data_IF_183131292222
#
_entry.id   IF_183131292222
#
_cell.length_a   1.000
_cell.length_b   1.000
_cell.length_c   1.000
_cell.angle_alpha   90.00
_cell.angle_beta   90.00
_cell.angle_gamma   90.00
#
_symmetry.space_group_name_H-M   'P 1'
#
loop_
_entity.id
_entity.type
_entity.pdbx_description
1 polymer ?
#
# COMPACT_ATOMS: atom_id res chain seq x y z
N UNK A 1 -8.72 -13.48 -12.58
CA UNK A 1 -9.03 -11.73 -12.88
C UNK A 1 -7.77 -11.46 -13.46
N UNK A 2 -7.47 -10.12 -14.29
CA UNK A 2 -6.24 -9.34 -14.25
C UNK A 2 -5.65 -8.62 -13.40
N UNK A 3 -4.42 -8.68 -12.63
CA UNK A 3 -4.41 -7.89 -11.88
C UNK A 3 -3.29 -6.93 -12.37
N UNK A 4 -3.36 -5.44 -12.47
CA UNK A 4 -2.36 -4.45 -12.93
C UNK A 4 -1.07 -4.78 -11.73
N UNK A 5 0.20 -4.62 -12.27
CA UNK A 5 1.38 -4.42 -11.01
C UNK A 5 1.12 -2.92 -10.65
N UNK A 6 2.65 -2.53 -10.10
CA UNK A 6 2.91 -1.89 -9.21
C UNK A 6 3.35 -0.74 -10.50
N UNK A 7 2.63 1.06 -10.31
CA UNK A 7 3.14 1.67 -10.95
C UNK A 7 3.08 3.30 -10.60
N UNK A 8 3.81 3.78 -10.66
CA UNK A 8 4.29 5.33 -10.46
C UNK A 8 3.21 6.40 -10.56
N UNK A 9 3.31 7.33 -9.66
CA UNK A 9 2.73 8.57 -9.63
C UNK A 9 2.36 9.08 -11.23
N UNK A 10 3.35 9.63 -11.69
CA UNK A 10 3.23 10.51 -13.21
C UNK A 10 2.74 9.44 -14.10
N UNK A 11 2.85 8.40 -14.24
CA UNK A 11 2.36 7.21 -15.25
C UNK A 11 0.98 7.41 -14.66
N UNK A 12 0.32 7.28 -14.14
CA UNK A 12 -1.01 7.43 -13.79
C UNK A 12 -1.94 8.74 -14.28
N UNK A 13 -0.77 10.07 -13.33
CA UNK A 13 -1.91 11.14 -13.69
C UNK A 13 -1.98 12.03 -15.20
N UNK A 14 -1.12 11.14 -16.00
CA UNK A 14 -1.74 11.37 -17.05
C UNK A 14 -2.95 10.74 -18.17
N UNK A 15 -3.16 9.43 -17.05
CA UNK A 15 -4.55 8.92 -17.51
C UNK A 15 -5.39 8.42 -16.51
N UNK A 16 -5.39 9.15 -15.49
CA UNK A 16 -6.59 9.38 -14.36
C UNK A 16 -7.57 8.31 -15.13
N UNK A 17 -8.17 8.70 -16.43
CA UNK A 17 -9.96 8.23 -16.62
C UNK A 17 -9.26 6.80 -17.08
N UNK A 18 -8.34 6.71 -17.80
CA UNK A 18 -8.26 5.44 -18.56
C UNK A 18 -8.23 4.46 -17.93
N UNK A 19 -6.99 4.45 -16.33
CA UNK A 19 -6.86 4.07 -15.36
C UNK A 19 -8.34 3.55 -14.29
N UNK A 20 -9.05 4.82 -14.60
CA UNK A 20 -10.34 4.51 -13.59
C UNK A 20 -11.01 3.68 -14.29
N UNK A 21 -11.44 3.29 -15.89
CA UNK A 21 -12.12 2.45 -16.81
C UNK A 21 -11.83 1.14 -16.87
N UNK A 22 -10.28 0.89 -16.71
CA UNK A 22 -9.61 -0.57 -16.67
C UNK A 22 -9.72 -0.69 -15.32
N UNK A 23 -9.93 -0.17 -13.85
CA UNK A 23 -9.82 -0.79 -12.79
C UNK A 23 -11.35 -0.95 -12.53
N UNK A 24 -12.08 -0.74 -13.53
CA UNK A 24 -13.69 -0.83 -12.96
C UNK A 24 -14.56 -1.84 -14.47
N UNK A 25 -13.12 -2.46 -15.04
CA UNK A 25 -13.63 -3.90 -15.77
C UNK A 25 -14.10 -4.81 -15.12
N UNK A 26 -14.67 -5.79 -15.19
CA UNK A 26 -15.19 -6.94 -14.53
C UNK A 26 -14.45 -7.70 -14.50
N UNK A 27 -13.25 -7.75 -15.65
CA UNK A 27 -12.53 -9.10 -15.35
C UNK A 27 -10.62 -8.45 -15.11
N UNK A 28 -11.11 -7.74 -14.48
CA UNK A 28 -9.37 -6.58 -13.60
C UNK A 28 -9.97 -6.51 -12.02
N UNK A 29 -8.67 -6.66 -11.19
CA UNK A 29 -8.93 -6.32 -9.71
C UNK A 29 -9.10 -5.14 -9.56
N UNK A 30 -10.43 -4.63 -8.82
CA UNK A 30 -10.17 -2.99 -8.52
C UNK A 30 -8.69 -2.57 -7.37
N UNK A 31 -7.94 -3.21 -7.32
CA UNK A 31 -6.41 -3.09 -6.50
C UNK A 31 -5.26 -2.24 -7.70
N UNK A 32 -4.51 -1.17 -6.52
CA UNK A 32 -3.42 -1.04 -7.57
C UNK A 32 -2.54 -0.49 -6.53
N UNK A 33 -1.20 -0.86 -6.79
CA UNK A 33 0.07 -0.19 -5.88
C UNK A 33 0.73 0.48 -6.36
N UNK A 34 0.70 1.76 -5.61
CA UNK A 34 1.29 3.02 -6.11
C UNK A 34 2.04 3.59 -4.65
N UNK A 35 3.19 3.33 -5.09
CA UNK A 35 4.47 3.94 -4.05
C UNK A 35 4.42 5.40 -3.87
N UNK A 36 4.34 5.66 -2.56
CA UNK A 36 4.49 7.39 -2.31
C UNK A 36 5.77 7.41 -1.85
N UNK A 37 6.50 6.35 -1.21
CA UNK A 37 7.68 5.87 -0.40
C UNK A 37 7.62 6.98 0.36
N UNK A 38 7.66 8.54 0.50
CA UNK A 38 7.74 9.74 1.34
C UNK A 38 6.61 10.61 1.54
N UNK A 39 6.03 11.04 2.43
CA UNK A 39 5.24 12.07 2.06
C UNK A 39 5.83 13.41 2.60
N UNK A 40 7.29 13.68 2.37
CA UNK A 40 7.56 14.60 2.33
C UNK A 40 8.35 15.02 0.97
N UNK A 41 8.12 16.60 0.43
CA UNK A 41 8.53 16.92 -0.99
C UNK A 41 10.17 17.08 -1.09
N UNK A 42 10.48 17.27 -0.18
CA UNK A 42 11.91 17.26 0.31
C UNK A 42 12.81 15.72 -0.03
N UNK A 43 11.93 15.21 0.40
CA UNK A 43 12.43 13.54 0.63
C UNK A 43 12.28 13.09 -0.50
N UNK A 44 11.06 13.47 -1.31
CA UNK A 44 10.91 12.69 -2.80
C UNK A 44 12.07 13.69 -3.53
N UNK A 45 12.41 14.38 -3.60
CA UNK A 45 13.30 15.15 -4.70
C UNK A 45 14.63 14.61 -4.47
N UNK A 46 15.05 13.94 -3.30
CA UNK A 46 16.49 13.53 -3.08
C UNK A 46 16.35 12.33 -3.57
N UNK A 47 15.34 11.50 -3.46
CA UNK A 47 14.99 10.11 -3.72
C UNK A 47 14.74 10.17 -5.64
N UNK A 48 14.96 11.48 -6.16
CA UNK A 48 14.71 11.73 -7.55
C UNK A 48 13.40 11.16 -8.31
N UNK A 49 12.51 11.36 -7.03
CA UNK A 49 11.14 11.42 -7.83
C UNK A 49 10.55 12.49 -8.51
N UNK A 50 9.68 12.25 -9.72
CA UNK A 50 8.86 13.55 -10.61
C UNK A 50 7.27 13.27 -10.64
N UNK A 51 7.49 13.55 -8.97
CA UNK A 51 6.23 13.86 -8.06
C UNK A 51 6.46 14.31 -7.20
N UNK A 52 5.21 14.72 -6.52
CA UNK A 52 5.03 15.88 -5.14
C UNK A 52 3.92 14.64 -4.30
N UNK A 53 3.82 15.09 -3.06
CA UNK A 53 2.92 14.11 -2.42
C UNK A 53 1.77 14.63 -2.79
N UNK A 54 1.34 15.71 -3.31
CA UNK A 54 -0.12 16.63 -3.89
C UNK A 54 -0.22 15.41 -5.17
N UNK A 55 0.29 15.44 -5.52
CA UNK A 55 0.22 14.73 -7.00
C UNK A 55 0.16 12.94 -6.62
N UNK A 56 0.69 12.63 -5.86
CA UNK A 56 0.20 11.02 -5.73
C UNK A 56 -1.31 11.36 -4.46
N UNK A 57 -1.29 12.38 -4.16
CA UNK A 57 -2.38 12.57 -3.50
C UNK A 57 -3.75 12.34 -4.72
N UNK A 58 -3.25 12.93 -5.59
CA UNK A 58 -4.34 13.35 -6.69
C UNK A 58 -4.68 12.10 -7.24
N UNK A 59 -3.55 11.16 -7.53
CA UNK A 59 -4.13 10.02 -8.24
C UNK A 59 -4.59 9.25 -7.24
N UNK A 60 -4.74 9.16 -5.62
CA UNK A 60 -5.06 8.65 -5.31
C UNK A 60 -6.80 9.00 -4.44
N UNK A 61 -6.96 9.92 -4.10
CA UNK A 61 -8.66 10.98 -4.40
C UNK A 61 -9.25 10.29 -5.92
N UNK A 62 -8.37 10.49 -6.53
CA UNK A 62 -9.38 10.61 -8.24
C UNK A 62 -9.74 8.77 -8.20
N UNK A 63 -8.63 7.66 -7.86
CA UNK A 63 -9.13 6.46 -7.83
C UNK A 63 -10.30 5.74 -6.91
N UNK A 64 -10.16 6.82 -5.60
CA UNK A 64 -11.01 6.11 -4.65
C UNK A 64 -12.69 6.64 -5.36
N UNK A 65 -12.60 7.94 -5.43
CA UNK A 65 -13.97 8.50 -6.33
C UNK A 65 -14.33 7.88 -7.41
N UNK A 66 -13.50 7.23 -8.58
CA UNK A 66 -13.89 6.82 -9.47
C UNK A 66 -14.19 5.14 -9.96
N UNK A 67 -13.40 4.62 -8.82
CA UNK A 67 -13.30 3.17 -8.71
C UNK A 67 -13.54 2.55 -7.52
N UNK A 68 -15.04 2.34 -7.36
CA UNK A 68 -15.90 2.24 -5.97
C UNK A 68 -15.11 0.81 -5.67
N UNK A 69 -14.77 1.15 -4.35
CA UNK A 69 -14.13 -0.24 -3.36
C UNK A 69 -12.76 -0.61 -3.82
N UNK A 70 -12.23 -0.03 -4.71
CA UNK A 70 -10.68 0.09 -4.95
C UNK A 70 -9.34 -0.22 -3.64
N UNK A 71 -8.84 -1.08 -3.56
CA UNK A 71 -7.91 -1.49 -2.74
C UNK A 71 -6.49 -0.82 -3.56
N UNK A 72 -6.01 0.04 -2.89
CA UNK A 72 -4.60 1.16 -2.98
C UNK A 72 -3.80 0.24 -1.98
N UNK A 73 -2.33 -0.41 -2.69
CA UNK A 73 -1.52 -0.36 -1.67
C UNK A 73 -0.36 0.72 -1.82
N UNK A 74 0.32 0.57 -1.15
CA UNK A 74 1.99 1.87 -1.21
C UNK A 74 3.23 0.98 -0.21
N UNK A 75 4.06 1.61 -0.72
CA UNK A 75 5.36 1.24 -0.06
C UNK A 75 5.77 2.70 0.40
N UNK A 76 6.20 2.39 1.80
CA UNK A 76 7.16 3.60 2.34
C UNK A 76 8.78 2.95 2.56
N UNK A 77 9.58 4.13 2.44
CA UNK A 77 11.00 4.03 3.20
C UNK A 77 11.04 5.00 4.21
N UNK A 78 11.43 4.63 4.95
CA UNK A 78 11.73 4.92 6.54
C UNK A 78 13.18 5.42 6.98
N UNK A 79 13.69 6.46 7.37
CA UNK A 79 15.21 6.86 7.40
C UNK A 79 16.10 6.70 6.18
N UNK A 80 15.49 7.42 5.04
CA UNK A 80 15.88 7.49 3.57
C UNK A 80 17.33 8.77 4.11
N UNK A 81 18.55 8.52 3.98
CA UNK A 81 19.79 10.14 4.09
C UNK A 81 18.99 11.28 3.69
N UNK A 82 19.10 12.08 5.42
CA UNK A 82 18.54 13.54 5.05
C UNK A 82 17.02 13.85 5.93
N UNK A 83 16.47 12.70 5.98
CA UNK A 83 15.00 12.77 6.73
C UNK A 83 15.11 12.82 7.31
N UNK A 84 14.18 14.12 8.07
CA UNK A 84 13.97 14.90 9.46
C UNK A 84 12.90 14.23 9.84
N UNK A 85 12.80 14.43 11.20
CA UNK A 85 11.65 13.88 12.09
C UNK A 85 10.31 14.49 11.70
N UNK A 86 10.42 16.11 11.10
CA UNK A 86 8.85 16.10 10.42
C UNK A 86 8.92 16.14 9.95
N UNK A 87 9.40 15.47 7.83
CA UNK A 87 9.50 14.58 7.31
C UNK A 87 8.53 13.27 7.82
N UNK A 88 9.21 12.57 8.28
CA UNK A 88 8.86 11.53 9.33
C UNK A 88 7.09 11.85 9.72
N UNK A 89 7.19 12.22 10.54
CA UNK A 89 5.74 12.47 11.13
C UNK A 89 4.85 13.09 9.92
N UNK A 90 4.88 13.51 8.79
CA UNK A 90 4.04 14.02 7.73
C UNK A 90 4.13 12.68 7.20
N UNK A 91 4.99 11.52 6.89
CA UNK A 91 4.36 10.48 6.07
C UNK A 91 3.88 9.80 7.43
N UNK A 92 3.74 9.83 8.69
CA UNK A 92 2.48 9.54 9.75
C UNK A 92 1.39 9.87 8.89
N UNK A 93 0.78 10.95 9.02
CA UNK A 93 -0.33 11.43 8.73
C UNK A 93 -0.94 11.26 7.86
N UNK A 94 0.09 11.08 6.61
CA UNK A 94 -0.16 10.44 5.55
C UNK A 94 -1.24 9.45 5.59
N UNK A 95 -0.78 8.17 6.34
CA UNK A 95 -0.89 6.90 6.39
C UNK A 95 -2.15 6.91 7.49
N UNK A 96 -2.03 7.87 8.79
CA UNK A 96 -3.30 7.91 9.63
C UNK A 96 -4.53 8.58 8.71
N UNK A 97 -4.33 9.39 7.55
CA UNK A 97 -5.21 9.89 6.53
C UNK A 97 -6.08 9.39 5.73
N UNK A 98 -4.83 8.14 5.35
CA UNK A 98 -5.82 7.20 3.93
C UNK A 98 -5.94 6.59 4.33
N UNK A 99 -5.55 5.80 5.40
CA UNK A 99 -5.57 4.07 6.18
C UNK A 99 -5.67 3.31 5.52
N UNK A 100 -4.60 2.98 4.43
CA UNK A 100 -4.65 2.21 3.40
C UNK A 100 -4.61 0.93 3.82
N UNK A 101 -5.57 -0.23 2.84
CA UNK A 101 -5.44 -1.74 2.91
C UNK A 101 -3.97 -2.52 3.02
N UNK A 102 -3.15 -2.04 2.34
CA UNK A 102 -1.85 -2.47 2.21
C UNK A 102 -0.86 -1.76 2.48
N UNK A 103 0.14 -1.52 3.25
CA UNK A 103 1.11 -0.68 3.41
C UNK A 103 2.79 -1.30 3.53
N UNK A 104 3.74 -1.08 2.91
CA UNK A 104 4.32 -1.99 2.53
C UNK A 104 5.75 -1.09 3.30
N UNK A 105 6.28 -1.44 4.76
CA UNK A 105 7.06 -0.31 5.70
C UNK A 105 8.10 -0.76 5.32
N UNK A 106 9.39 -0.18 4.92
CA UNK A 106 10.37 -0.55 4.42
C UNK A 106 11.68 0.46 4.90
N UNK A 107 13.07 -0.55 5.59
CA UNK A 107 14.08 1.02 5.81
C UNK A 107 14.65 1.05 5.13
N UNK A 108 15.17 2.07 4.69
CA UNK A 108 16.25 2.68 3.86
C UNK A 108 17.64 2.22 3.76
N UNK A 109 17.87 0.87 2.90
CA UNK A 109 19.35 0.41 2.73
C UNK A 109 20.20 0.90 1.76
N UNK A 110 21.38 1.56 2.03
CA UNK A 110 22.36 2.24 0.84
C UNK A 110 22.71 1.02 0.22
N UNK A 111 22.70 1.43 -1.22
CA UNK A 111 23.59 0.34 -2.20
C UNK A 111 24.58 0.91 -2.56
N UNK A 112 25.56 0.22 -2.73
CA UNK A 112 26.98 0.70 -2.87
C UNK A 112 26.78 0.95 -4.44
N UNK A 113 27.58 1.60 -4.90
CA UNK A 113 27.54 2.57 -6.19
C UNK A 113 26.75 4.08 -6.21
N UNK A 114 25.55 3.96 -5.51
CA UNK A 114 24.48 4.71 -5.40
C UNK A 114 24.98 6.07 -4.82
N UNK A 115 24.12 7.66 -5.27
CA UNK A 115 24.38 8.54 -4.94
C UNK A 115 23.80 8.69 -3.07
N UNK A 116 22.79 8.15 -3.01
CA UNK A 116 22.24 8.13 -1.70
C UNK A 116 23.01 7.55 -0.78
N UNK A 117 23.98 6.30 -1.46
CA UNK A 117 25.15 5.67 -0.41
C UNK A 117 26.56 6.73 0.11
N UNK A 118 26.38 8.11 -0.34
CA UNK A 118 27.33 8.78 -0.06
C UNK A 118 27.13 9.62 0.52
N UNK A 119 25.76 10.03 0.76
CA UNK A 119 24.64 10.86 2.34
C UNK A 119 25.06 10.16 3.72
N UNK A 120 25.03 11.23 4.42
CA UNK A 120 25.05 11.29 6.10
C UNK A 120 24.20 9.90 6.24
N UNK A 121 24.30 8.66 6.65
CA UNK A 121 22.84 8.16 6.75
C UNK A 121 22.33 8.23 7.89
N UNK A 122 20.59 8.26 8.18
CA UNK A 122 20.20 7.90 9.12
C UNK A 122 20.34 6.64 10.20
N UNK A 123 20.86 7.31 11.43
CA UNK A 123 21.24 6.05 12.41
C UNK A 123 20.31 5.01 12.38
N UNK A 124 21.25 3.88 12.39
CA UNK A 124 19.90 2.42 12.13
C UNK A 124 18.69 2.60 13.19
N UNK A 125 19.22 2.89 14.67
CA UNK A 125 18.09 3.08 15.79
C UNK A 125 16.96 3.85 15.28
N UNK A 126 17.27 5.33 14.50
CA UNK A 126 16.50 6.16 14.18
C UNK A 126 15.19 5.00 13.16
N UNK A 127 15.97 4.79 12.02
CA UNK A 127 14.85 3.94 10.95
C UNK A 127 14.19 3.12 11.58
N UNK A 128 14.95 2.17 12.64
CA UNK A 128 14.07 0.68 13.20
C UNK A 128 12.98 1.64 14.26
N UNK A 129 13.63 2.57 14.55
CA UNK A 129 11.90 2.94 15.89
C UNK A 129 10.91 3.91 14.75
N UNK A 130 11.50 4.29 13.73
CA UNK A 130 10.84 5.10 12.92
C UNK A 130 9.71 3.80 11.69
N UNK A 131 10.33 2.73 11.73
CA UNK A 131 9.43 1.91 11.24
C UNK A 131 8.97 0.89 12.21
N UNK A 132 8.73 0.99 13.43
CA UNK A 132 7.95 0.32 14.76
C UNK A 132 6.94 1.18 15.02
N UNK A 133 7.28 2.50 14.64
CA UNK A 133 6.21 3.58 15.05
C UNK A 133 5.05 3.40 13.94
N UNK A 134 5.75 3.63 12.34
CA UNK A 134 4.67 3.26 11.29
C UNK A 134 3.85 2.25 11.28
N UNK A 135 4.27 0.87 11.95
CA UNK A 135 3.59 -0.16 11.86
C UNK A 135 2.69 -0.32 13.16
N UNK A 136 2.75 0.56 14.03
CA UNK A 136 2.07 1.06 15.07
C UNK A 136 0.64 0.94 14.55
N UNK A 137 0.90 2.57 14.17
CA UNK A 137 -0.15 2.98 12.98
C UNK A 137 -1.34 1.98 12.16
N UNK A 138 -0.05 2.07 11.43
CA UNK A 138 -0.85 0.54 10.57
C UNK A 138 -1.50 -0.19 11.21
N UNK A 139 -1.18 -0.68 12.28
CA UNK A 139 -2.25 -1.92 12.89
C UNK A 139 -2.98 -1.06 13.66
N UNK A 140 -3.22 0.18 13.89
CA UNK A 140 -4.18 0.48 14.62
C UNK A 140 -5.64 0.95 14.37
N UNK A 141 -5.87 1.01 12.95
CA UNK A 141 -7.32 0.60 12.09
C UNK A 141 -6.95 -0.53 11.35
N UNK A 142 -8.44 -0.57 11.41
CA UNK A 142 -9.37 -2.06 10.33
C UNK A 142 -9.84 -0.96 9.49
N UNK A 143 -9.35 -1.37 8.04
CA UNK A 143 -9.88 -0.48 6.91
C UNK A 143 -11.13 -1.65 6.56
N UNK A 144 -11.08 -2.81 7.27
CA UNK A 144 -12.48 -3.89 6.38
C UNK A 144 -13.98 -3.79 7.45
N UNK A 145 -13.85 -3.47 8.77
CA UNK A 145 -14.59 -3.33 9.12
C UNK A 145 -16.49 -3.37 8.76
N UNK A 146 -16.42 -2.77 7.84
CA UNK A 146 -17.97 -2.55 6.93
C UNK A 146 -18.29 -3.40 6.09
N UNK A 147 -16.79 -4.60 5.71
CA UNK A 147 -16.87 -6.44 5.18
C UNK A 147 -17.66 -6.91 5.70
N UNK A 148 -17.75 -6.84 7.31
CA UNK A 148 -17.73 -8.41 8.18
C UNK A 148 -19.61 -8.59 8.01
N UNK A 149 -19.91 -9.90 7.34
CA UNK A 149 -21.20 -10.13 7.56
C UNK A 149 -21.47 -10.07 5.91
N UNK A 150 -20.75 -9.78 5.00
CA UNK A 150 -20.64 -9.26 3.42
C UNK A 150 -20.62 -10.87 3.16
N UNK A 151 -21.67 -11.11 1.86
CA UNK A 151 -21.55 -12.08 1.11
C UNK A 151 -20.76 -11.62 -0.36
N UNK A 152 -19.63 -12.24 -0.61
CA UNK A 152 -18.55 -11.80 -1.80
C UNK A 152 -18.46 -12.92 -2.62
N UNK A 153 -18.29 -12.35 -3.89
CA UNK A 153 -17.44 -13.38 -5.01
C UNK A 153 -16.54 -13.14 -4.78
N UNK A 154 -15.49 -14.64 -4.52
CA UNK A 154 -14.18 -14.78 -4.67
C UNK A 154 -13.82 -16.22 -5.51
N UNK A 155 -12.32 -15.80 -5.89
CA UNK A 155 -11.53 -16.73 -6.77
C UNK A 155 -10.63 -17.43 -5.53
N UNK A 156 -11.22 -18.42 -5.84
CA UNK A 156 -10.39 -19.76 -4.92
C UNK A 156 -8.57 -20.00 -5.34
N UNK A 157 -7.46 -19.13 -4.64
CA UNK A 157 -6.42 -19.56 -5.65
C UNK A 157 -5.55 -20.75 -5.07
N UNK A 158 -5.84 -21.24 -3.48
CA UNK A 158 -4.98 -21.90 -2.83
C UNK A 158 -5.81 -23.16 -1.99
N UNK A 159 -5.24 -24.19 -1.38
CA UNK A 159 -5.61 -24.46 -0.12
C UNK A 159 -4.83 -24.39 1.12
N UNK A 160 -5.06 -24.48 1.96
CA UNK A 160 -4.61 -23.90 3.26
C UNK A 160 -3.47 -25.16 3.09
N UNK A 161 -2.33 -25.21 4.35
CA UNK A 161 -1.27 -26.18 4.64
C UNK A 161 -1.82 -27.37 5.48
N UNK A 162 -2.93 -26.95 6.06
CA UNK A 162 -3.55 -28.10 6.53
C UNK A 162 -4.86 -28.99 6.41
N UNK A 163 -4.85 -28.47 4.62
CA UNK A 163 -6.13 -28.81 3.75
C UNK A 163 -7.81 -27.82 4.58
N UNK A 164 -7.51 -27.36 5.63
CA UNK A 164 -8.68 -27.12 6.56
C UNK A 164 -9.75 -26.16 5.74
N UNK A 165 -8.53 -25.33 5.00
CA UNK A 165 -9.19 -23.71 4.66
C UNK A 165 -9.04 -23.47 3.11
N UNK A 166 -9.68 -22.49 2.05
CA UNK A 166 -9.23 -21.90 0.96
C UNK A 166 -8.57 -20.62 1.06
N UNK A 167 -7.78 -20.12 0.47
CA UNK A 167 -7.02 -19.09 0.54
C UNK A 167 -8.35 -18.75 -0.76
N UNK A 168 -8.54 -17.69 -1.24
CA UNK A 168 -9.03 -16.78 -1.65
C UNK A 168 -9.10 -15.09 -2.12
N UNK A 169 -9.25 -14.28 -3.61
CA UNK A 169 -9.30 -13.36 -3.57
C UNK A 169 -10.45 -12.82 -3.96
N UNK A 170 -10.82 -11.70 -3.32
CA UNK A 170 -12.71 -11.26 -4.14
C UNK A 170 -12.03 -9.76 -5.34
N UNK A 171 -12.43 -9.68 -5.71
CA UNK A 171 -12.71 -8.20 -6.52
C UNK A 171 -11.69 -7.17 -6.05
N UNK A 172 -11.53 -7.35 -5.22
CA UNK A 172 -10.31 -5.77 -4.39
C UNK A 172 -9.29 -6.68 -4.34
N UNK A 173 -8.83 -7.38 -4.52
CA UNK A 173 -7.32 -8.44 -4.23
C UNK A 173 -7.09 -8.59 -3.12
N UNK A 174 -8.26 -8.68 -2.31
CA UNK A 174 -8.49 -8.60 -0.27
C UNK A 174 -8.70 -10.33 -0.37
N UNK A 175 -7.46 -11.17 0.24
CA UNK A 175 -7.75 -12.24 0.65
C UNK A 175 -8.45 -12.15 1.95
N UNK A 176 -9.16 -13.88 1.07
CA UNK A 176 -10.65 -14.06 2.02
C UNK A 176 -9.87 -15.71 2.27
N UNK A 177 -10.27 -16.43 3.88
CA UNK A 177 -10.09 -17.52 3.80
C UNK A 177 -11.20 -18.46 4.47
N UNK A 178 -11.47 -19.08 4.17
CA UNK A 178 -12.90 -20.17 4.69
C UNK A 178 -12.85 -21.48 4.08
N UNK A 179 -14.19 -22.24 4.70
CA UNK A 179 -14.40 -23.75 4.19
C UNK A 179 -15.16 -23.85 3.15
N UNK A 180 -15.31 -24.96 2.27
CA UNK A 180 -16.29 -25.16 0.92
C UNK A 180 -17.26 -24.51 0.92
N UNK A 181 -17.84 -24.66 2.15
CA UNK A 181 -19.47 -23.98 2.09
C UNK A 181 -19.42 -22.30 2.46
N UNK A 182 -18.49 -21.87 2.93
CA UNK A 182 -18.60 -20.44 3.61
C UNK A 182 -17.76 -19.76 3.64
N UNK A 183 -17.22 -19.16 2.26
CA UNK A 183 -16.03 -17.98 2.20
C UNK A 183 -16.06 -16.54 3.00
N UNK A 184 -16.07 -16.64 4.15
CA UNK A 184 -15.86 -15.52 5.10
C UNK A 184 -14.80 -14.76 5.44
N UNK A 185 -14.63 -13.21 5.19
CA UNK A 185 -13.39 -12.55 5.36
C UNK A 185 -12.95 -12.62 7.13
N UNK A 186 -11.41 -13.47 6.82
CA UNK A 186 -10.86 -14.07 8.07
C UNK A 186 -9.52 -13.31 7.52
N UNK A 187 -9.48 -12.37 8.84
CA UNK A 187 -8.06 -11.66 9.01
C UNK A 187 -6.65 -12.81 9.28
N UNK A 188 -5.90 -12.51 8.04
CA UNK A 188 -4.56 -12.97 8.69
C UNK A 188 -4.34 -12.60 9.89
N UNK A 189 -4.13 -13.62 10.74
CA UNK A 189 -3.24 -13.41 12.35
C UNK A 189 -1.97 -14.00 11.51
N UNK A 190 -1.39 -12.93 11.19
CA UNK A 190 0.30 -13.53 10.77
C UNK A 190 1.05 -12.24 11.40
N UNK A 191 1.34 -12.37 13.06
CA UNK A 191 2.68 -11.37 13.17
C UNK A 191 3.59 -12.16 12.46
N UNK A 192 4.56 -11.15 12.04
CA UNK A 192 5.90 -10.96 11.88
C UNK A 192 6.45 -12.93 12.16
#
# INVERSE_FOLDING_TARGET
MLRLGMTNPPYILEHLEEMAKILNHPRVYAFLHIPVQSASDTVLMEMKREYCVADFKRVVDFLKEKVPGITLATDIICGFPGETDQDFQETVKLVEEYKFPSLFINQFYPRPGTPAAKIPQVPAQVKKQRTKDLSRVFHSYNPYDHKIGERQQVLVTEESFDSKFYVAHNRFYEQVRGTCAFLRFLQSEKGL
#
